data_IF_037825150261
#
_entry.id   IF_037825150261
#
_cell.length_a   1.000
_cell.length_b   1.000
_cell.length_c   1.000
_cell.angle_alpha   90.00
_cell.angle_beta   90.00
_cell.angle_gamma   90.00
#
_symmetry.space_group_name_H-M   'P 1'
#
loop_
_entity.id
_entity.type
_entity.pdbx_description
1 polymer ?
#
# COMPACT_ATOMS: atom_id res chain seq x y z
N UNK A 1 -21.78 4.30 15.48
CA UNK A 1 -21.15 2.59 15.87
C UNK A 1 -20.00 2.45 14.68
N UNK A 2 -18.98 1.24 15.26
CA UNK A 2 -17.69 1.56 14.20
C UNK A 2 -18.81 0.75 13.36
N UNK A 3 -18.14 0.58 12.66
CA UNK A 3 -18.58 -0.60 11.43
C UNK A 3 -17.14 -1.68 11.31
N UNK A 4 -17.41 -3.07 11.08
CA UNK A 4 -16.19 -3.77 11.20
C UNK A 4 -16.12 -4.21 9.30
N UNK A 5 -14.42 -4.04 8.82
CA UNK A 5 -14.20 -4.06 7.73
C UNK A 5 -13.87 -5.21 7.37
N UNK A 6 -14.26 -5.56 6.29
CA UNK A 6 -13.75 -6.54 5.61
C UNK A 6 -12.36 -6.90 5.14
N UNK A 7 -11.01 -7.40 5.89
CA UNK A 7 -9.92 -7.56 5.05
C UNK A 7 -9.73 -8.45 3.67
N UNK A 8 -10.82 -9.26 3.51
CA UNK A 8 -10.93 -10.29 1.96
C UNK A 8 -11.65 -8.82 1.05
N UNK A 9 -12.80 -7.84 1.73
CA UNK A 9 -13.24 -6.78 0.63
C UNK A 9 -12.08 -5.47 0.11
N UNK A 10 -11.17 -5.37 1.49
CA UNK A 10 -10.05 -4.56 1.22
C UNK A 10 -8.95 -5.47 -0.11
N UNK A 11 -8.79 -6.62 0.11
CA UNK A 11 -7.67 -7.14 -0.89
C UNK A 11 -8.40 -7.21 -2.40
N UNK A 12 -9.14 -7.54 -2.92
CA UNK A 12 -10.67 -7.80 -3.27
C UNK A 12 -10.46 -6.32 -4.40
N UNK A 13 -10.61 -5.04 -3.54
CA UNK A 13 -10.51 -3.71 -3.79
C UNK A 13 -9.57 -3.34 -4.23
N UNK A 14 -8.08 -3.81 -3.65
CA UNK A 14 -7.14 -3.53 -3.88
C UNK A 14 -6.16 -4.00 -5.22
N UNK A 15 -6.75 -5.41 -5.17
CA UNK A 15 -6.41 -6.08 -6.83
C UNK A 15 -6.83 -5.46 -7.50
N UNK A 16 -8.52 -4.85 -7.72
CA UNK A 16 -9.12 -3.99 -9.09
C UNK A 16 -8.45 -2.61 -9.09
N UNK A 17 -7.95 -1.91 -8.03
CA UNK A 17 -7.80 -0.55 -7.63
C UNK A 17 -6.40 -0.54 -8.30
N UNK A 18 -5.48 -1.90 -8.03
CA UNK A 18 -3.79 -1.88 -8.65
C UNK A 18 -3.71 -2.55 -10.07
N UNK A 19 -4.68 -3.04 -10.92
CA UNK A 19 -4.62 -3.25 -11.96
C UNK A 19 -4.20 -1.90 -12.76
N UNK A 20 -4.52 -1.41 -12.76
CA UNK A 20 -4.40 0.55 -13.37
C UNK A 20 -3.15 0.54 -13.17
N UNK A 21 -2.09 1.12 -14.49
CA UNK A 21 -1.05 1.50 -14.10
C UNK A 21 -0.55 2.60 -13.41
N UNK A 22 0.12 2.07 -12.16
CA UNK A 22 0.33 3.11 -10.71
C UNK A 22 1.60 3.94 -11.35
N UNK A 23 1.61 4.68 -11.57
CA UNK A 23 2.71 6.12 -12.05
C UNK A 23 3.49 5.28 -13.34
N UNK A 24 2.39 5.15 -14.46
CA UNK A 24 2.51 4.96 -15.21
C UNK A 24 3.10 3.30 -15.96
N UNK A 25 3.87 3.04 -16.88
CA UNK A 25 4.53 1.84 -17.25
C UNK A 25 5.79 1.65 -16.48
N UNK A 26 5.99 2.77 -15.54
CA UNK A 26 6.87 2.25 -14.83
C UNK A 26 7.37 1.46 -13.41
N UNK A 27 5.80 1.06 -13.07
CA UNK A 27 5.50 0.62 -11.72
C UNK A 27 4.44 -0.79 -12.33
N UNK A 28 4.57 -2.14 -12.02
CA UNK A 28 4.26 -3.06 -12.09
C UNK A 28 4.05 -3.86 -10.78
N UNK A 29 3.26 -4.47 -10.10
CA UNK A 29 2.54 -4.96 -9.47
C UNK A 29 2.60 -6.32 -9.53
N UNK A 30 3.44 -7.29 -8.97
CA UNK A 30 4.20 -8.51 -8.76
C UNK A 30 2.95 -9.16 -7.79
N UNK A 31 2.87 -8.99 -6.57
CA UNK A 31 2.29 -9.18 -5.48
C UNK A 31 1.65 -8.42 -4.61
N UNK A 32 0.21 -9.14 -4.12
CA UNK A 32 -0.86 -8.24 -3.56
C UNK A 32 -1.12 -9.26 -2.31
N UNK A 33 -1.43 -9.24 -1.21
CA UNK A 33 -1.53 -10.32 0.36
C UNK A 33 -1.71 -9.64 1.00
N UNK A 34 -2.53 -9.93 1.96
CA UNK A 34 -3.10 -9.11 3.69
C UNK A 34 -2.05 -10.39 4.20
N UNK A 35 -1.29 -9.89 5.53
CA UNK A 35 -0.50 -10.59 6.44
C UNK A 35 -0.15 -9.76 7.52
N UNK A 36 -0.40 -10.28 8.69
CA UNK A 36 -0.41 -9.91 10.34
C UNK A 36 -1.15 -8.14 10.33
N UNK A 37 -1.94 -8.15 9.92
CA UNK A 37 -2.76 -6.59 10.10
C UNK A 37 -2.18 -5.61 8.85
N UNK A 38 -1.32 -6.21 7.85
CA UNK A 38 -1.04 -4.97 6.77
C UNK A 38 -1.64 -5.92 5.36
N UNK A 39 -1.94 -4.66 4.33
CA UNK A 39 -1.36 -5.18 3.08
C UNK A 39 -0.33 -4.78 2.58
N UNK A 40 0.16 -6.26 2.22
CA UNK A 40 1.90 -6.34 1.57
C UNK A 40 1.59 -6.42 -0.19
N UNK A 41 2.27 -5.12 -0.72
CA UNK A 41 2.88 -5.11 -1.91
C UNK A 41 3.84 -5.20 -2.24
N UNK A 42 4.06 -6.03 -3.16
CA UNK A 42 5.09 -5.87 -3.97
C UNK A 42 5.41 -5.77 -5.35
N UNK A 43 6.09 -4.54 -5.61
CA UNK A 43 6.01 -4.80 -7.13
C UNK A 43 7.68 -4.53 -8.02
N UNK A 44 7.51 -4.20 -8.90
CA UNK A 44 8.85 -3.84 -9.63
C UNK A 44 9.17 -2.05 -10.26
N UNK A 45 10.00 -1.87 -10.43
CA UNK A 45 10.19 -0.60 -10.19
C UNK A 45 10.94 -0.72 -11.55
N UNK A 46 11.06 -0.12 -13.05
CA UNK A 46 11.95 -0.15 -13.74
C UNK A 46 13.30 0.20 -13.92
N UNK A 47 13.42 1.75 -12.88
CA UNK A 47 14.39 1.99 -12.06
C UNK A 47 15.24 1.49 -11.36
N UNK A 48 14.77 0.23 -10.54
CA UNK A 48 15.66 -0.43 -9.76
C UNK A 48 15.37 -1.53 -9.76
N UNK A 49 16.96 -2.51 -9.31
CA UNK A 49 16.72 -3.89 -9.56
C UNK A 49 16.61 -4.56 -9.08
N UNK A 50 16.04 -4.52 -7.74
CA UNK A 50 15.19 -5.48 -6.96
C UNK A 50 13.81 -5.17 -6.57
N UNK A 51 12.67 -5.91 -6.76
CA UNK A 51 11.54 -5.91 -6.21
C UNK A 51 11.62 -5.25 -5.19
N UNK A 52 10.69 -4.10 -4.90
CA UNK A 52 10.13 -3.36 -3.77
C UNK A 52 8.77 -3.43 -3.25
N UNK A 53 8.85 -3.65 -1.95
CA UNK A 53 7.89 -4.41 -0.93
C UNK A 53 7.43 -2.85 0.07
N UNK A 54 6.24 -2.59 0.03
CA UNK A 54 5.22 -1.84 0.68
C UNK A 54 4.38 -2.13 1.58
N UNK A 55 4.15 -2.09 2.70
CA UNK A 55 2.99 -2.15 3.50
C UNK A 55 2.37 -1.02 4.24
N UNK A 56 0.85 -1.70 4.08
CA UNK A 56 0.25 0.03 4.31
C UNK A 56 -0.71 -1.12 5.95
N UNK A 57 -1.14 -0.71 6.77
CA UNK A 57 -1.66 -0.72 7.90
C UNK A 57 -3.33 -1.30 7.26
N UNK A 58 -3.88 -2.04 7.90
CA UNK A 58 -5.45 -2.60 7.58
C UNK A 58 -6.14 -2.16 8.70
N UNK A 59 -7.09 -1.05 8.00
CA UNK A 59 -7.84 -1.06 9.25
C UNK A 59 -8.99 -1.92 9.47
N UNK A 60 -9.48 -2.71 10.76
CA UNK A 60 -10.28 -3.42 11.33
C UNK A 60 -11.59 -2.41 11.05
N UNK A 61 -11.77 -1.38 11.47
CA UNK A 61 -13.20 -0.68 11.68
C UNK A 61 -13.05 0.49 11.29
N UNK A 62 -13.87 1.20 10.83
CA UNK A 62 -14.65 2.46 10.24
C UNK A 62 -14.08 3.72 11.35
N UNK A 63 -13.57 3.37 12.34
CA UNK A 63 -13.07 4.17 13.33
C UNK A 63 -11.91 3.99 13.53
N UNK A 64 -11.32 2.98 13.06
CA UNK A 64 -9.55 2.55 12.75
C UNK A 64 -8.71 3.84 12.76
N UNK A 65 -7.39 4.81 13.24
CA UNK A 65 -7.18 5.37 13.22
C UNK A 65 -6.18 5.88 11.31
N UNK A 66 -6.14 4.85 10.49
CA UNK A 66 -6.03 4.72 9.25
C UNK A 66 -6.69 5.23 8.66
N UNK A 67 -8.23 4.35 8.84
CA UNK A 67 -9.23 4.62 7.86
C UNK A 67 -9.84 6.07 8.19
N UNK A 68 -9.98 6.39 9.15
CA UNK A 68 -10.12 8.00 9.55
C UNK A 68 -9.33 8.88 9.02
N UNK A 69 -8.05 8.64 8.75
CA UNK A 69 -7.19 9.76 8.15
C UNK A 69 -7.83 10.28 6.75
N UNK A 70 -7.79 9.04 6.03
CA UNK A 70 -8.62 9.39 4.48
C UNK A 70 -9.92 9.95 4.56
N UNK A 71 -10.70 9.69 5.71
CA UNK A 71 -12.29 9.68 5.84
C UNK A 71 -13.07 9.21 4.22
N UNK A 72 -13.19 8.08 3.97
CA UNK A 72 -13.81 7.51 3.07
C UNK A 72 -15.09 6.84 3.02
N UNK A 73 -15.59 7.23 2.31
CA UNK A 73 -16.96 6.52 2.11
C UNK A 73 -17.17 5.48 2.08
N UNK A 74 -16.03 4.53 1.33
CA UNK A 74 -16.30 3.16 0.56
C UNK A 74 -14.72 2.79 1.02
N UNK A 75 -14.72 1.25 0.92
CA UNK A 75 -13.54 0.64 1.03
C UNK A 75 -12.23 0.83 -0.48
N UNK A 76 -13.08 0.76 -1.40
CA UNK A 76 -12.51 1.33 -2.94
C UNK A 76 -11.65 2.31 -2.65
N UNK A 77 -12.84 3.54 -2.04
CA UNK A 77 -12.36 4.76 -1.95
C UNK A 77 -10.82 4.75 -0.92
N UNK A 78 -11.21 3.96 0.17
CA UNK A 78 -9.86 3.87 1.11
C UNK A 78 -8.52 3.36 0.53
N UNK A 79 -8.76 2.70 -0.37
CA UNK A 79 -7.81 2.21 -1.24
C UNK A 79 -7.49 2.62 -2.13
N UNK A 80 -8.07 3.70 -2.91
CA UNK A 80 -7.47 4.34 -3.90
C UNK A 80 -6.42 5.44 -3.13
N UNK A 81 -6.86 5.98 -1.97
CA UNK A 81 -5.87 6.84 -1.05
C UNK A 81 -4.78 5.89 -0.36
N UNK A 82 -5.02 5.70 0.57
CA UNK A 82 -4.42 4.70 1.55
C UNK A 82 -3.49 4.16 1.18
N UNK A 83 -3.73 3.44 -0.27
CA UNK A 83 -2.60 2.40 -0.95
C UNK A 83 -2.20 3.00 -2.07
N UNK A 84 -3.16 3.44 -3.12
CA UNK A 84 -2.24 3.66 -4.30
C UNK A 84 -1.57 4.54 -4.49
N UNK A 85 -2.48 5.78 -3.76
CA UNK A 85 -2.07 7.61 -3.99
C UNK A 85 -0.99 7.78 -2.88
N UNK A 86 -1.04 6.99 -1.99
CA UNK A 86 0.25 6.97 -1.19
C UNK A 86 1.52 6.42 -1.64
N UNK A 87 1.77 5.01 -2.16
CA UNK A 87 2.42 4.35 -2.77
C UNK A 87 3.01 5.33 -3.81
N UNK A 88 2.22 5.76 -4.73
CA UNK A 88 2.77 7.00 -5.56
C UNK A 88 3.41 8.43 -5.17
N UNK A 89 3.04 8.50 -4.17
CA UNK A 89 3.52 9.54 -3.38
C UNK A 89 4.61 9.25 -2.54
N UNK A 90 4.72 8.25 -2.02
CA UNK A 90 6.31 7.41 -1.18
C UNK A 90 7.24 7.32 -2.93
N UNK A 91 6.83 6.61 -3.72
CA UNK A 91 7.68 6.93 -4.95
C UNK A 91 8.25 7.51 -5.53
N UNK A 92 7.32 8.94 -6.02
CA UNK A 92 7.69 10.52 -6.10
C UNK A 92 9.29 11.62 -4.98
N UNK A 93 8.56 10.74 -3.79
CA UNK A 93 8.69 12.12 -2.72
C UNK A 93 10.22 11.76 -2.18
N UNK A 94 10.71 10.43 -2.73
CA UNK A 94 11.66 10.12 -2.34
C UNK A 94 12.06 9.01 -0.98
N UNK A 95 11.04 7.95 -0.62
CA UNK A 95 11.12 7.24 0.37
C UNK A 95 12.26 6.36 0.39
N UNK A 96 12.57 6.00 -1.34
CA UNK A 96 14.11 5.72 -1.81
C UNK A 96 15.19 5.95 -1.59
N UNK A 97 15.06 7.33 -1.03
CA UNK A 97 16.16 8.10 -0.45
C UNK A 97 16.00 8.35 1.22
N UNK A 98 15.61 8.81 1.77
CA UNK A 98 14.99 8.95 2.80
C UNK A 98 14.09 8.37 3.98
N UNK A 99 13.65 6.80 3.66
CA UNK A 99 12.78 6.15 4.51
C UNK A 99 13.80 5.12 5.05
N UNK A 100 12.91 4.37 6.15
CA UNK A 100 13.45 3.36 6.23
C UNK A 100 13.66 1.95 5.13
N UNK A 101 14.53 1.49 5.16
CA UNK A 101 14.52 0.27 4.29
C UNK A 101 15.68 -0.66 4.94
N UNK A 102 14.80 -2.32 4.43
CA UNK A 102 15.28 -3.31 5.02
C UNK A 102 15.11 -4.57 4.04
N UNK A 103 15.98 -5.36 3.94
CA UNK A 103 15.65 -6.21 2.88
C UNK A 103 15.18 -7.25 3.68
N UNK A 104 14.14 -8.20 2.65
CA UNK A 104 13.62 -9.69 3.29
C UNK A 104 13.73 -10.46 2.26
N UNK A 105 14.75 -11.45 2.30
CA UNK A 105 15.12 -12.15 1.06
C UNK A 105 15.37 -11.67 0.11
N UNK A 106 14.50 -11.36 -1.09
CA UNK A 106 14.91 -10.44 -2.25
C UNK A 106 14.50 -9.69 -2.47
N UNK A 107 13.18 -9.11 -1.45
CA UNK A 107 12.40 -8.07 -1.46
C UNK A 107 12.81 -6.68 -0.38
N UNK A 108 12.96 -5.55 -1.41
CA UNK A 108 13.55 -3.86 -0.70
C UNK A 108 12.27 -3.56 -0.24
N UNK A 109 12.22 -4.08 1.23
CA UNK A 109 10.66 -3.14 1.60
C UNK A 109 11.43 -1.56 2.18
N UNK A 110 10.38 -0.78 2.11
CA UNK A 110 9.84 0.48 2.13
C UNK A 110 9.35 0.87 3.89
N UNK A 111 9.99 1.32 4.33
CA UNK A 111 9.07 1.68 5.94
C UNK A 111 8.67 3.45 5.56
N UNK A 112 7.89 4.04 5.80
CA UNK A 112 7.47 4.84 6.65
C UNK A 112 8.37 5.17 8.02
N UNK A 113 9.30 6.09 8.28
CA UNK A 113 9.56 6.05 9.61
C UNK A 113 8.06 6.91 10.25
N UNK A 114 7.77 6.71 11.70
CA UNK A 114 6.79 7.16 12.22
C UNK A 114 7.46 8.28 12.41
N UNK A 115 6.46 8.97 11.99
CA UNK A 115 6.58 10.84 11.81
C UNK A 115 6.42 10.96 13.80
#
# INVERSE_FOLDING_TARGET
MAEVIDQQAILAAAEDVMVRPVGGDALALISLRVAAGFLELVFRWNDYPQPLGYRVELPDTTDHPVWTRWAPQAVEEWVEYAVRFTLIEDMQTGLLQYGGRHFDGEVLWLEREPA
#
